data_IF_339775852917
#
_entry.id   IF_339775852917
#
_cell.length_a   1.000
_cell.length_b   1.000
_cell.length_c   1.000
_cell.angle_alpha   90.00
_cell.angle_beta   90.00
_cell.angle_gamma   90.00
#
_symmetry.space_group_name_H-M   'P 1'
#
loop_
_entity.id
_entity.type
_entity.pdbx_description
1 polymer ?
#
# COMPACT_ATOMS: atom_id res chain seq x y z
N UNK A 1 44.50 2.86 -15.20
CA UNK A 1 44.08 2.74 -16.59
C UNK A 1 42.08 3.15 -16.90
N UNK A 2 41.76 3.45 -17.93
CA UNK A 2 41.24 4.28 -18.46
C UNK A 2 39.14 3.50 -17.77
N UNK A 3 39.60 2.07 -17.46
CA UNK A 3 38.40 1.12 -16.98
C UNK A 3 38.37 1.69 -15.43
N UNK A 4 39.07 1.55 -14.59
CA UNK A 4 39.53 1.78 -13.46
C UNK A 4 38.76 3.22 -12.97
N UNK A 5 39.19 3.83 -13.67
CA UNK A 5 38.76 5.16 -13.30
C UNK A 5 37.07 5.37 -13.92
N UNK A 6 36.71 4.74 -14.82
CA UNK A 6 35.32 4.42 -15.04
C UNK A 6 34.42 3.44 -14.10
N UNK A 7 35.17 2.75 -13.51
CA UNK A 7 34.30 1.90 -12.53
C UNK A 7 34.33 2.75 -10.99
N UNK A 8 35.57 3.58 -10.59
CA UNK A 8 35.49 4.38 -9.35
C UNK A 8 34.51 5.48 -9.55
N UNK A 9 34.07 6.07 -10.98
CA UNK A 9 32.66 7.03 -10.97
C UNK A 9 31.61 6.12 -10.61
N UNK A 10 31.42 4.54 -11.04
CA UNK A 10 30.08 4.51 -11.74
C UNK A 10 30.13 4.22 -9.44
N UNK A 11 30.72 3.65 -9.20
CA UNK A 11 30.68 2.93 -7.50
C UNK A 11 30.32 3.75 -6.92
N UNK A 12 31.19 5.59 -7.28
CA UNK A 12 30.63 7.01 -6.24
C UNK A 12 29.01 7.01 -6.53
N UNK A 13 28.68 7.36 -7.74
CA UNK A 13 27.46 7.64 -8.30
C UNK A 13 26.30 6.53 -8.10
N UNK A 14 26.61 5.50 -7.54
CA UNK A 14 26.04 4.41 -7.14
C UNK A 14 25.74 4.76 -5.79
N UNK A 15 26.85 4.70 -4.97
CA UNK A 15 27.18 5.14 -3.54
C UNK A 15 26.14 6.18 -3.38
N UNK A 16 26.35 7.54 -3.79
CA UNK A 16 25.32 8.83 -3.95
C UNK A 16 24.15 8.18 -3.71
N UNK A 17 23.48 7.76 -5.31
CA UNK A 17 22.08 7.17 -4.85
C UNK A 17 21.46 6.79 -4.11
N UNK A 18 22.42 5.59 -3.62
CA UNK A 18 21.66 4.58 -2.65
C UNK A 18 22.25 5.28 -0.76
N UNK A 19 23.02 6.65 -1.21
CA UNK A 19 22.84 7.70 -0.01
C UNK A 19 21.55 8.31 0.28
N UNK A 20 20.54 8.44 -0.65
CA UNK A 20 19.25 8.71 -0.08
C UNK A 20 19.63 10.19 -0.07
N UNK A 21 18.58 11.02 1.20
CA UNK A 21 18.54 12.48 1.42
C UNK A 21 19.58 12.55 1.93
N UNK A 22 21.00 11.37 2.56
CA UNK A 22 22.14 12.12 2.96
C UNK A 22 22.16 11.70 4.67
N UNK A 23 23.11 11.52 5.13
CA UNK A 23 23.02 10.60 6.28
C UNK A 23 22.66 11.04 7.41
N UNK A 24 22.36 12.65 8.14
CA UNK A 24 21.72 13.68 8.69
C UNK A 24 20.27 13.35 8.82
N UNK A 25 19.50 12.92 7.33
CA UNK A 25 17.85 13.09 7.46
C UNK A 25 17.79 11.48 7.40
N UNK A 26 18.51 10.25 7.33
CA UNK A 26 18.68 9.09 7.83
C UNK A 26 18.32 8.61 8.90
N UNK A 27 19.54 9.80 9.48
CA UNK A 27 19.51 9.46 10.96
C UNK A 27 18.39 9.81 11.73
N UNK A 28 17.78 11.08 11.67
CA UNK A 28 16.87 11.57 12.17
C UNK A 28 15.36 10.53 12.05
N UNK A 29 15.27 10.17 10.67
CA UNK A 29 14.02 9.16 10.51
C UNK A 29 14.28 7.82 11.21
N UNK A 30 15.48 7.37 11.41
CA UNK A 30 15.69 6.52 12.51
C UNK A 30 16.18 6.32 13.52
N UNK A 31 16.13 7.77 14.32
CA UNK A 31 15.57 8.40 15.80
C UNK A 31 14.47 8.15 15.94
N UNK A 32 13.39 8.48 15.01
CA UNK A 32 11.94 8.41 15.03
C UNK A 32 11.09 7.24 15.29
N UNK A 33 11.97 6.56 14.77
CA UNK A 33 11.80 5.09 14.48
C UNK A 33 11.47 4.51 13.54
N UNK A 34 11.37 5.61 12.43
CA UNK A 34 10.69 4.83 10.91
C UNK A 34 11.88 4.56 9.98
N UNK A 35 11.16 3.58 9.53
CA UNK A 35 12.33 3.16 8.05
C UNK A 35 12.51 3.81 6.76
N UNK A 36 13.64 4.06 6.38
CA UNK A 36 13.64 4.55 5.32
C UNK A 36 13.28 3.75 4.12
N UNK A 37 13.18 4.18 2.44
CA UNK A 37 12.24 3.49 1.37
C UNK A 37 12.87 2.27 1.04
N UNK A 38 14.59 2.26 1.19
CA UNK A 38 15.19 1.19 0.85
C UNK A 38 15.15 -0.25 2.30
N UNK A 39 15.48 0.46 3.48
CA UNK A 39 15.29 -0.88 4.53
C UNK A 39 13.40 -1.35 4.41
N UNK A 40 12.84 -0.49 3.72
CA UNK A 40 10.88 -1.07 3.74
C UNK A 40 11.30 -1.94 2.44
N UNK A 41 11.81 -1.84 1.32
CA UNK A 41 11.69 -2.68 0.29
C UNK A 41 12.75 -4.08 0.70
N UNK A 42 13.82 -3.89 1.70
CA UNK A 42 14.97 -5.27 1.67
C UNK A 42 13.58 -5.74 3.07
N UNK A 43 12.88 -5.02 3.71
CA UNK A 43 11.89 -6.00 4.92
C UNK A 43 10.80 -6.68 4.20
N UNK A 44 10.21 -5.87 3.21
CA UNK A 44 9.20 -6.48 2.43
C UNK A 44 9.49 -7.82 1.13
N UNK A 45 10.55 -7.58 0.58
CA UNK A 45 11.45 -8.41 -0.54
C UNK A 45 11.78 -9.65 0.19
N UNK A 46 11.87 -10.89 -0.49
CA UNK A 46 13.13 -11.81 0.25
C UNK A 46 14.54 -11.59 -0.19
N UNK A 47 15.26 -11.63 0.55
CA UNK A 47 16.46 -11.61 0.24
C UNK A 47 17.22 -11.60 -0.81
N UNK A 48 18.16 -10.85 -1.24
CA UNK A 48 18.89 -10.61 -2.68
C UNK A 48 18.03 -10.81 -3.63
N UNK A 49 16.39 -10.30 -3.68
CA UNK A 49 15.83 -10.28 -4.80
C UNK A 49 15.42 -9.39 -5.32
N UNK A 50 15.75 -8.28 -4.73
CA UNK A 50 15.68 -6.95 -5.47
C UNK A 50 16.21 -6.42 -6.90
N UNK A 51 15.81 -5.97 -7.70
CA UNK A 51 16.22 -5.80 -8.75
C UNK A 51 15.59 -4.05 -9.02
N UNK A 52 16.79 -3.19 -8.60
CA UNK A 52 16.20 -1.70 -8.83
C UNK A 52 16.14 -1.61 -10.06
N UNK A 53 15.58 -0.43 -10.57
CA UNK A 53 15.36 0.11 -12.05
C UNK A 53 15.49 1.70 -11.83
N UNK A 54 16.08 2.62 -12.55
CA UNK A 54 16.28 3.60 -12.89
C UNK A 54 17.03 4.22 -11.09
N UNK A 55 18.23 3.72 -10.56
CA UNK A 55 18.68 3.81 -9.40
C UNK A 55 19.67 5.06 -9.72
N UNK A 56 20.27 5.78 -11.23
CA UNK A 56 20.79 6.72 -11.42
C UNK A 56 20.00 8.22 -11.69
N UNK A 57 18.01 7.78 -11.93
CA UNK A 57 17.40 8.90 -11.84
C UNK A 57 17.72 9.78 -11.08
N UNK A 58 17.62 11.26 -11.64
CA UNK A 58 17.56 12.19 -10.66
C UNK A 58 16.70 13.24 -11.92
N UNK A 59 16.54 14.41 -10.68
CA UNK A 59 15.44 15.29 -12.00
C UNK A 59 16.13 15.94 -12.92
N UNK A 60 15.07 16.29 -13.56
CA UNK A 60 15.34 16.56 -14.95
C UNK A 60 15.23 18.25 -15.09
N UNK A 61 15.40 19.17 -13.82
CA UNK A 61 15.59 20.21 -13.98
C UNK A 61 16.88 20.47 -13.75
N UNK A 62 17.81 21.47 -14.32
CA UNK A 62 19.26 21.37 -14.04
C UNK A 62 19.25 21.93 -12.83
N UNK A 63 20.81 21.42 -12.70
CA UNK A 63 21.34 21.78 -10.72
C UNK A 63 20.45 21.17 -9.73
N UNK A 64 19.33 20.00 -9.81
CA UNK A 64 18.60 19.54 -8.87
C UNK A 64 19.55 17.78 -8.87
N UNK A 65 20.34 17.57 -9.83
CA UNK A 65 20.97 16.48 -10.11
C UNK A 65 21.71 16.19 -8.72
N UNK A 66 21.62 16.45 -8.32
CA UNK A 66 22.95 16.03 -6.61
C UNK A 66 21.96 15.64 -5.71
N UNK A 67 20.78 16.32 -5.67
CA UNK A 67 19.93 16.80 -4.66
C UNK A 67 18.85 15.71 -4.43
N UNK A 68 18.82 14.84 -5.65
CA UNK A 68 17.80 14.30 -6.09
C UNK A 68 18.11 12.79 -6.73
N UNK A 69 18.44 12.03 -5.73
CA UNK A 69 18.88 10.75 -5.72
C UNK A 69 17.47 9.99 -5.98
N UNK A 70 17.67 8.83 -6.96
CA UNK A 70 16.79 8.26 -7.31
C UNK A 70 15.69 8.90 -7.66
N UNK A 71 15.69 10.21 -8.04
CA UNK A 71 14.06 10.95 -8.09
C UNK A 71 13.35 10.72 -6.88
N UNK A 72 13.69 10.05 -5.84
CA UNK A 72 13.00 10.32 -4.70
C UNK A 72 12.12 8.91 -4.36
N UNK A 73 12.20 8.50 -5.67
CA UNK A 73 11.35 6.79 -5.86
C UNK A 73 12.32 5.42 -5.78
N UNK A 74 12.64 4.87 -4.76
CA UNK A 74 13.05 3.17 -5.40
C UNK A 74 11.82 1.95 -5.68
N UNK A 75 12.49 1.99 -6.80
CA UNK A 75 11.32 1.03 -7.34
C UNK A 75 12.02 -0.12 -8.80
N UNK A 76 11.50 -1.19 -8.88
CA UNK A 76 11.67 -2.29 -9.72
C UNK A 76 11.20 -3.59 -8.65
N UNK A 77 12.15 -4.77 -9.43
CA UNK A 77 11.31 -5.96 -9.53
C UNK A 77 12.10 -7.02 -7.67
N UNK A 78 10.95 -7.95 -7.56
CA UNK A 78 11.79 -8.24 -6.20
C UNK A 78 10.88 -9.63 -6.13
N UNK A 79 10.97 -10.42 -5.13
CA UNK A 79 10.21 -11.50 -4.99
C UNK A 79 9.35 -11.43 -3.39
N UNK A 80 8.33 -11.83 -3.24
CA UNK A 80 7.53 -12.06 -1.48
C UNK A 80 7.15 -13.50 -2.09
N UNK A 81 7.97 -14.71 -0.89
CA UNK A 81 7.76 -15.82 -0.90
C UNK A 81 7.82 -16.28 -2.36
N UNK A 82 8.65 -16.01 -2.74
CA UNK A 82 9.28 -16.81 -4.17
C UNK A 82 8.88 -15.67 -5.22
N UNK A 83 7.46 -16.04 -4.92
CA UNK A 83 6.30 -15.06 -6.04
C UNK A 83 6.82 -13.93 -6.44
N UNK A 84 7.36 -13.31 -7.84
CA UNK A 84 8.01 -12.15 -8.79
C UNK A 84 7.26 -10.84 -8.30
N UNK A 85 7.21 -9.99 -7.32
CA UNK A 85 6.05 -8.35 -7.50
C UNK A 85 7.26 -7.56 -7.77
N UNK A 86 6.56 -6.50 -8.44
CA UNK A 86 6.74 -4.97 -8.53
C UNK A 86 6.46 -4.01 -7.17
N UNK A 87 7.62 -3.51 -7.09
CA UNK A 87 7.48 -2.50 -5.76
C UNK A 87 7.90 -1.33 -6.39
N UNK A 88 7.32 -0.30 -5.36
CA UNK A 88 7.82 1.45 -5.37
C UNK A 88 7.38 1.67 -4.25
N UNK A 89 8.79 2.03 -3.59
CA UNK A 89 8.83 2.80 -2.38
C UNK A 89 9.42 4.61 -2.63
N UNK A 90 8.70 5.31 -2.13
CA UNK A 90 9.14 6.79 -1.42
C UNK A 90 10.27 6.77 -0.72
N UNK A 91 11.01 7.90 -1.52
CA UNK A 91 12.06 8.43 0.03
C UNK A 91 11.78 9.58 0.22
N UNK A 92 11.29 9.89 1.39
CA UNK A 92 10.78 11.31 1.93
C UNK A 92 11.92 11.73 2.28
N UNK A 93 13.17 11.44 2.82
CA UNK A 93 14.39 11.99 2.20
C UNK A 93 14.99 12.91 1.60
N UNK A 94 14.80 12.55 0.37
CA UNK A 94 14.73 12.98 -0.56
C UNK A 94 13.34 13.79 -1.09
N UNK A 95 13.64 15.35 -1.01
CA UNK A 95 12.99 16.53 -0.86
C UNK A 95 10.93 15.69 -0.79
N UNK A 96 11.24 15.46 1.01
CA UNK A 96 9.72 15.34 1.12
C UNK A 96 9.10 13.99 0.65
N UNK A 97 9.61 13.30 -0.41
CA UNK A 97 9.27 12.12 -1.99
C UNK A 97 8.44 13.48 -2.78
N UNK A 98 8.56 14.74 -2.86
CA UNK A 98 7.57 15.37 -3.54
C UNK A 98 7.35 14.75 -4.78
N UNK A 99 6.19 14.88 -5.44
CA UNK A 99 6.01 14.18 -6.74
C UNK A 99 6.68 15.37 -8.15
N UNK A 100 7.48 14.28 -8.94
CA UNK A 100 8.39 15.15 -9.67
C UNK A 100 7.68 14.17 -11.33
N UNK A 101 8.44 14.68 -12.32
CA UNK A 101 8.11 14.24 -13.55
C UNK A 101 8.73 12.98 -13.70
N UNK A 102 10.45 12.88 -13.02
CA UNK A 102 10.87 11.29 -13.64
C UNK A 102 10.79 10.52 -12.81
N UNK A 103 10.29 10.74 -11.20
CA UNK A 103 10.05 9.87 -10.57
C UNK A 103 8.22 9.56 -10.68
N UNK A 104 7.51 10.13 -11.08
CA UNK A 104 6.52 9.65 -11.80
C UNK A 104 6.06 9.01 -13.20
N UNK A 105 6.83 9.12 -13.53
CA UNK A 105 7.27 8.17 -14.83
C UNK A 105 8.21 7.31 -14.85
N UNK A 106 8.90 6.78 -13.89
CA UNK A 106 9.56 5.83 -13.61
C UNK A 106 8.53 4.83 -13.01
N UNK A 107 7.82 5.32 -12.07
CA UNK A 107 6.63 4.83 -11.20
C UNK A 107 5.59 3.84 -12.25
N UNK A 108 5.34 4.70 -13.37
CA UNK A 108 4.18 4.77 -14.29
C UNK A 108 4.75 3.50 -15.46
N UNK A 109 6.10 3.62 -15.32
CA UNK A 109 6.86 2.50 -16.25
C UNK A 109 7.12 0.84 -15.79
N UNK A 110 7.22 1.26 -14.32
CA UNK A 110 6.91 0.35 -13.37
C UNK A 110 5.45 -0.68 -13.48
N UNK A 111 4.40 0.07 -13.30
CA UNK A 111 3.39 0.08 -13.32
C UNK A 111 2.59 -0.80 -14.62
N UNK A 112 3.06 0.18 -15.62
CA UNK A 112 3.07 -0.54 -16.86
C UNK A 112 3.39 -2.12 -17.28
N UNK A 113 4.94 -2.22 -16.59
CA UNK A 113 5.53 -3.45 -17.03
C UNK A 113 4.77 -5.08 -16.00
N UNK A 114 4.26 -4.11 -14.55
CA UNK A 114 4.13 -5.35 -13.69
C UNK A 114 2.61 -5.67 -14.58
N UNK A 115 1.68 -5.20 -15.28
CA UNK A 115 0.31 -5.38 -15.57
C UNK A 115 0.52 -5.56 -17.12
N UNK A 116 1.80 -5.73 -17.48
CA UNK A 116 1.94 -6.48 -18.68
C UNK A 116 2.87 -8.15 -18.95
N UNK A 117 3.49 -8.12 -17.85
CA UNK A 117 4.06 -9.40 -16.99
C UNK A 117 3.10 -10.16 -16.12
N UNK A 118 2.05 -10.01 -15.73
CA UNK A 118 1.08 -10.29 -14.78
C UNK A 118 1.82 -10.15 -13.30
N UNK A 119 2.30 -9.24 -12.73
CA UNK A 119 3.17 -9.01 -11.55
C UNK A 119 2.41 -8.34 -10.92
N UNK A 120 2.06 -8.98 -9.57
CA UNK A 120 1.73 -7.80 -8.33
C UNK A 120 2.34 -6.84 -7.80
N UNK A 121 1.83 -6.03 -8.19
CA UNK A 121 1.97 -4.37 -7.42
C UNK A 121 2.17 -4.09 -5.89
N UNK A 122 3.37 -3.76 -5.26
CA UNK A 122 3.33 -2.99 -4.07
C UNK A 122 3.68 -1.56 -3.82
N UNK A 123 2.84 -0.62 -2.98
CA UNK A 123 3.44 0.86 -3.30
C UNK A 123 3.67 1.00 -1.84
N UNK A 124 4.56 1.70 -1.50
CA UNK A 124 5.41 2.34 0.08
C UNK A 124 5.11 3.77 -0.39
N UNK A 125 3.86 4.24 0.40
CA UNK A 125 3.59 5.36 -0.09
C UNK A 125 3.96 6.26 1.02
N UNK A 126 4.40 7.55 1.01
CA UNK A 126 5.00 8.41 1.88
C UNK A 126 5.29 9.79 0.63
N UNK A 127 4.81 10.96 0.76
CA UNK A 127 4.64 11.99 0.17
C UNK A 127 4.05 13.56 0.38
N UNK A 128 4.66 14.36 0.36
CA UNK A 128 4.61 15.78 0.83
C UNK A 128 3.51 16.85 -0.38
N UNK A 129 3.24 16.01 -1.36
CA UNK A 129 2.67 16.45 -2.43
C UNK A 129 3.54 16.20 -3.68
N UNK A 130 3.33 17.43 -4.45
CA UNK A 130 3.88 18.06 -5.76
C UNK A 130 5.15 18.79 -5.41
N UNK A 131 6.29 18.46 -6.17
CA UNK A 131 7.62 19.45 -6.61
C UNK A 131 7.14 20.46 -7.46
N UNK A 132 6.83 22.00 -7.01
CA UNK A 132 6.47 23.12 -7.55
C UNK A 132 7.19 23.20 -8.99
N UNK A 133 8.48 23.11 -8.79
CA UNK A 133 9.55 23.52 -9.95
C UNK A 133 9.47 22.78 -10.78
N UNK A 134 9.03 21.72 -10.82
CA UNK A 134 8.99 20.49 -12.06
C UNK A 134 7.69 20.64 -12.94
N UNK A 135 6.72 21.30 -11.60
CA UNK A 135 5.17 20.82 -12.06
C UNK A 135 4.05 22.43 -12.24
N UNK A 136 4.93 23.24 -12.39
CA UNK A 136 4.77 24.89 -11.95
C UNK A 136 3.91 25.01 -13.63
N UNK A 137 2.88 25.66 -13.63
CA UNK A 137 2.05 25.82 -14.16
C UNK A 137 1.00 25.22 -15.30
N UNK A 138 0.31 25.45 -15.81
CA UNK A 138 -0.48 24.06 -16.78
C UNK A 138 0.07 23.36 -17.64
N UNK A 139 1.20 23.98 -18.10
CA UNK A 139 2.14 23.02 -19.38
C UNK A 139 3.11 22.02 -18.04
N UNK A 140 3.51 22.17 -16.57
CA UNK A 140 3.90 21.89 -15.40
C UNK A 140 3.31 20.55 -15.11
N UNK A 141 1.75 20.69 -14.98
CA UNK A 141 0.57 19.83 -14.37
C UNK A 141 0.44 19.26 -15.53
N UNK A 142 0.58 19.25 -16.92
CA UNK A 142 0.18 18.41 -17.97
C UNK A 142 1.09 17.44 -18.06
N UNK A 143 2.64 17.71 -18.00
CA UNK A 143 3.64 17.33 -18.23
C UNK A 143 3.80 15.69 -16.91
N UNK A 144 3.14 16.20 -15.76
CA UNK A 144 2.99 15.38 -15.35
C UNK A 144 1.91 14.40 -14.78
N UNK A 145 0.53 14.64 -15.71
CA UNK A 145 -0.53 14.18 -15.89
C UNK A 145 -1.13 13.12 -16.78
N UNK A 146 -0.08 13.17 -17.74
CA UNK A 146 -0.04 11.79 -18.76
C UNK A 146 0.59 10.50 -18.50
N UNK A 147 1.44 10.28 -17.71
CA UNK A 147 1.85 9.10 -17.07
C UNK A 147 1.22 8.53 -15.57
N UNK A 148 0.51 9.35 -15.40
CA UNK A 148 0.53 9.13 -13.76
C UNK A 148 -1.12 8.82 -13.51
N UNK A 149 -1.76 9.52 -14.19
CA UNK A 149 -3.01 9.85 -13.58
C UNK A 149 -4.10 8.35 -14.57
N UNK A 150 -4.23 8.07 -15.39
CA UNK A 150 -4.49 7.38 -16.54
C UNK A 150 -4.93 6.15 -17.22
N UNK A 151 -3.91 5.18 -16.52
CA UNK A 151 -4.62 3.78 -16.43
C UNK A 151 -5.20 3.81 -15.15
N UNK A 152 -6.65 3.79 -16.35
CA UNK A 152 -7.75 3.45 -15.95
C UNK A 152 -7.36 1.90 -14.93
N UNK A 153 -7.58 1.66 -13.64
CA UNK A 153 -6.98 0.52 -12.77
C UNK A 153 -7.75 -0.70 -13.14
N UNK A 154 -7.21 -1.36 -14.40
CA UNK A 154 -8.12 -2.41 -15.18
C UNK A 154 -7.87 -3.54 -14.46
N UNK A 155 -7.42 -3.43 -13.22
CA UNK A 155 -7.10 -5.07 -12.26
C UNK A 155 -6.89 -5.87 -12.33
N UNK A 156 -5.40 -6.01 -14.04
CA UNK A 156 -5.00 -7.27 -14.60
C UNK A 156 -4.19 -7.71 -13.70
N UNK A 157 -3.94 -6.92 -12.74
CA UNK A 157 -2.97 -7.63 -11.83
C UNK A 157 -3.40 -6.82 -10.46
N UNK A 158 -3.36 -7.62 -8.92
CA UNK A 158 -3.33 -6.83 -7.76
C UNK A 158 -2.22 -6.02 -7.17
N UNK A 159 -2.83 -4.70 -6.92
CA UNK A 159 -2.16 -3.35 -6.94
C UNK A 159 -2.17 -3.44 -4.62
N UNK A 160 -1.18 -3.51 -4.34
CA UNK A 160 -1.92 -3.49 -2.75
C UNK A 160 -0.82 -2.11 -2.17
N UNK A 161 -1.37 -0.66 -1.33
CA UNK A 161 -0.48 0.00 -1.13
C UNK A 161 -0.38 0.32 0.22
N UNK A 162 0.50 0.14 1.00
CA UNK A 162 0.91 0.51 2.36
C UNK A 162 1.12 2.14 2.69
N UNK A 163 0.44 2.76 3.14
CA UNK A 163 0.65 4.39 3.38
C UNK A 163 1.16 4.18 4.96
N UNK A 164 2.94 4.72 4.67
CA UNK A 164 3.80 4.12 5.82
C UNK A 164 4.00 5.76 6.62
N UNK A 165 3.52 6.68 6.56
CA UNK A 165 3.45 8.33 6.81
C UNK A 165 2.86 9.62 5.89
N UNK A 166 3.15 10.54 6.07
CA UNK A 166 2.52 11.62 5.51
C UNK A 166 2.71 11.22 4.12
N UNK A 167 0.96 11.01 3.32
CA UNK A 167 0.52 10.59 2.55
C UNK A 167 -0.16 11.84 1.22
N UNK A 168 0.23 12.88 0.92
CA UNK A 168 -0.46 14.00 -0.03
C UNK A 168 -0.56 13.89 -1.57
N UNK A 169 -1.44 14.07 -2.32
CA UNK A 169 -1.54 14.11 -3.49
C UNK A 169 -1.52 12.83 -4.09
N UNK A 170 -0.27 12.67 -4.95
CA UNK A 170 -0.31 11.34 -5.88
C UNK A 170 0.15 10.25 -5.02
N UNK A 171 0.75 9.80 -3.84
CA UNK A 171 0.39 8.50 -3.12
C UNK A 171 -0.95 8.52 -2.30
N UNK A 172 -1.95 9.19 -2.38
CA UNK A 172 -3.32 8.95 -1.85
C UNK A 172 -4.04 9.27 -3.22
N UNK A 173 -3.89 8.98 -3.93
CA UNK A 173 -4.66 9.00 -5.30
C UNK A 173 -4.12 7.24 -5.78
N UNK A 174 -3.37 6.97 -5.57
CA UNK A 174 -2.53 5.62 -5.66
C UNK A 174 -3.17 4.47 -4.52
N UNK A 175 -2.98 5.00 -3.57
CA UNK A 175 -3.99 4.56 -2.19
C UNK A 175 -5.53 4.07 -2.57
N UNK A 176 -6.23 5.04 -2.67
CA UNK A 176 -7.57 5.23 -3.67
C UNK A 176 -7.50 3.94 -5.06
N UNK A 177 -6.48 4.23 -5.93
CA UNK A 177 -6.58 2.97 -7.31
C UNK A 177 -5.98 1.69 -7.17
N UNK A 178 -6.05 1.63 -5.48
CA UNK A 178 -5.36 0.04 -5.18
C UNK A 178 -6.67 -0.48 -4.90
N UNK A 179 -6.66 -2.32 -5.03
CA UNK A 179 -7.10 -3.11 -4.27
C UNK A 179 -7.32 -3.49 -2.98
N UNK A 180 -6.03 -3.06 -2.05
CA UNK A 180 -6.50 -3.22 -0.78
C UNK A 180 -5.46 -2.16 0.07
N UNK A 181 -5.56 -1.05 0.85
CA UNK A 181 -4.87 -0.33 1.57
C UNK A 181 -4.63 -0.47 2.28
N UNK A 182 -3.65 -0.68 2.98
CA UNK A 182 -2.71 -0.86 4.15
C UNK A 182 -2.00 0.26 4.82
N UNK A 183 -2.95 0.88 5.97
CA UNK A 183 -2.46 2.40 6.81
C UNK A 183 -1.51 1.94 8.16
N UNK A 184 -0.66 2.50 8.54
CA UNK A 184 -0.11 2.76 9.63
C UNK A 184 -0.44 3.59 10.10
N UNK A 185 -0.69 3.36 11.77
CA UNK A 185 -1.30 4.27 13.09
C UNK A 185 -0.36 5.15 12.99
N UNK A 186 -1.12 6.66 13.09
CA UNK A 186 -0.28 7.83 13.00
C UNK A 186 0.23 7.95 11.49
N UNK A 187 0.26 7.58 10.55
CA UNK A 187 -0.01 8.01 9.20
C UNK A 187 -1.09 9.29 8.49
N UNK A 188 -0.92 9.44 7.79
CA UNK A 188 -1.70 10.80 7.44
C UNK A 188 -2.19 10.95 5.84
N UNK A 189 -3.53 10.41 5.11
CA UNK A 189 -3.36 10.67 4.13
C UNK A 189 -4.82 11.80 3.38
N UNK A 190 -4.32 12.72 2.33
CA UNK A 190 -5.12 13.60 2.23
C UNK A 190 -4.75 14.03 0.65
N UNK A 191 -5.62 14.49 0.15
CA UNK A 191 -5.67 15.35 -1.72
C UNK A 191 -4.64 16.42 -1.28
N UNK A 192 -4.16 17.07 0.05
CA UNK A 192 -3.79 18.43 -0.15
C UNK A 192 -3.19 18.27 1.57
N UNK A 193 -1.84 18.64 1.77
CA UNK A 193 -0.99 18.54 3.24
C UNK A 193 -1.83 19.78 3.26
N UNK A 194 -1.13 19.83 5.37
CA UNK A 194 -2.25 20.55 6.08
C UNK A 194 -1.18 21.98 5.86
N UNK A 195 -0.03 22.05 5.73
CA UNK A 195 0.16 23.60 5.12
C UNK A 195 -0.85 24.25 4.18
N UNK A 196 -0.35 23.57 3.49
CA UNK A 196 -1.44 24.24 2.14
C UNK A 196 -3.03 24.87 2.39
N UNK A 197 -3.53 23.55 3.42
CA UNK A 197 -4.91 23.97 3.52
C UNK A 197 -4.68 25.50 4.06
N UNK A 198 -3.76 24.95 5.26
CA UNK A 198 -3.55 27.04 6.45
C UNK A 198 -3.64 27.78 5.17
N UNK A 199 -2.55 27.66 4.17
CA UNK A 199 -2.56 29.16 3.12
C UNK A 199 -3.36 29.48 2.92
N UNK A 200 -4.39 28.21 2.16
CA UNK A 200 -5.74 28.75 1.59
C UNK A 200 -7.30 29.14 2.55
N UNK A 201 -7.06 28.28 3.43
CA UNK A 201 -8.94 28.90 4.14
C UNK A 201 -7.74 29.39 5.87
N UNK A 202 -6.80 29.39 5.97
CA UNK A 202 -6.43 29.91 7.60
C UNK A 202 -6.78 28.92 8.33
N UNK A 203 -7.43 27.81 8.19
CA UNK A 203 -7.23 26.39 9.19
C UNK A 203 -6.09 25.62 9.51
N UNK A 204 -5.86 25.89 11.29
CA UNK A 204 -4.57 25.12 11.14
C UNK A 204 -5.32 23.85 11.45
N UNK A 205 -5.19 22.85 10.92
CA UNK A 205 -5.24 20.75 11.18
C UNK A 205 -4.14 20.42 11.49
N UNK A 206 -4.20 19.38 12.41
CA UNK A 206 -3.27 18.09 12.59
C UNK A 206 -3.16 17.12 10.95
N UNK A 207 -1.94 16.81 10.89
CA UNK A 207 -2.48 15.34 10.16
C UNK A 207 -3.29 14.62 10.11
N UNK A 208 -3.27 14.02 11.61
CA UNK A 208 -3.60 12.82 12.23
C UNK A 208 -5.85 13.34 11.92
N UNK A 209 -6.13 14.76 12.21
CA UNK A 209 -7.35 15.35 12.29
C UNK A 209 -7.86 15.35 10.62
N UNK A 210 -6.55 15.84 9.89
CA UNK A 210 -6.99 15.81 8.42
C UNK A 210 -7.56 14.44 7.62
N UNK A 211 -6.73 13.64 7.89
CA UNK A 211 -7.04 12.16 7.33
C UNK A 211 -5.65 11.24 7.86
N UNK A 212 -6.27 10.82 9.32
CA UNK A 212 -5.33 9.94 9.77
C UNK A 212 -6.01 8.46 9.94
N UNK A 213 -5.14 7.12 10.29
CA UNK A 213 -5.52 5.82 10.10
C UNK A 213 -7.16 5.93 10.59
N UNK A 214 -7.56 5.77 11.71
CA UNK A 214 -8.90 6.00 12.55
C UNK A 214 -9.84 5.96 10.87
N UNK A 215 -9.69 7.72 11.22
CA UNK A 215 -10.88 8.27 10.25
C UNK A 215 -10.77 7.16 8.87
N UNK A 216 -10.08 7.13 8.14
CA UNK A 216 -9.82 6.66 6.99
C UNK A 216 -10.18 4.88 7.35
N UNK A 217 -10.51 3.84 8.31
CA UNK A 217 -10.86 2.90 8.69
C UNK A 217 -12.08 2.67 9.38
N UNK A 218 -13.09 3.66 9.84
CA UNK A 218 -14.09 3.91 10.58
C UNK A 218 -15.06 5.05 10.02
N UNK A 219 -14.70 6.14 8.96
CA UNK A 219 -15.56 6.81 8.65
C UNK A 219 -15.34 6.84 7.37
N UNK A 220 -14.74 7.04 6.69
CA UNK A 220 -14.54 7.12 4.95
C UNK A 220 -13.98 5.81 4.06
N UNK A 221 -13.87 5.10 5.58
CA UNK A 221 -13.62 3.02 4.27
C UNK A 221 -12.35 3.67 3.48
N UNK A 222 -11.35 4.19 3.38
CA UNK A 222 -10.62 4.36 2.66
C UNK A 222 -8.84 3.53 3.29
N UNK A 223 -9.04 3.25 4.78
CA UNK A 223 -8.07 2.36 4.92
C UNK A 223 -8.98 0.98 5.05
N UNK A 224 -8.40 -0.30 4.50
CA UNK A 224 -8.95 -1.39 4.39
C UNK A 224 -8.28 -2.59 5.89
N UNK A 225 -7.51 -2.03 6.05
CA UNK A 225 -6.60 -2.34 7.10
C UNK A 225 -5.68 -1.56 7.43
N UNK A 226 -5.96 -1.83 8.93
CA UNK A 226 -4.61 -1.16 10.09
C UNK A 226 -3.55 -1.46 10.84
N UNK A 227 -2.05 -1.54 10.77
CA UNK A 227 -0.96 -1.65 11.11
C UNK A 227 -0.81 -0.81 12.56
N UNK A 228 0.02 -0.94 13.48
CA UNK A 228 0.72 -0.43 14.40
C UNK A 228 1.93 -0.57 14.29
N UNK A 229 2.74 -0.83 13.41
CA UNK A 229 4.15 -0.79 13.04
C UNK A 229 4.39 -0.91 11.75
N UNK A 230 5.60 -0.56 11.09
CA UNK A 230 5.64 -0.85 9.65
C UNK A 230 5.84 -2.23 9.24
N UNK A 231 6.66 -3.32 10.44
CA UNK A 231 6.65 -4.51 10.15
C UNK A 231 5.44 -4.93 10.16
N UNK A 232 4.44 -4.99 10.77
CA UNK A 232 2.63 -5.46 10.97
C UNK A 232 2.08 -4.69 9.34
N UNK A 233 2.67 -3.64 9.15
CA UNK A 233 1.96 -3.28 7.73
C UNK A 233 2.28 -4.25 6.45
N UNK A 234 4.11 -3.92 6.46
CA UNK A 234 4.52 -4.63 5.25
C UNK A 234 3.93 -6.59 5.59
N UNK A 235 3.65 -6.75 6.54
CA UNK A 235 2.91 -8.39 6.80
C UNK A 235 1.89 -8.48 6.79
N UNK A 236 1.25 -7.51 6.72
CA UNK A 236 -0.61 -7.03 6.18
C UNK A 236 -0.64 -7.41 4.69
N UNK A 237 0.84 -6.50 4.24
CA UNK A 237 0.87 -6.90 2.63
C UNK A 237 0.94 -7.83 1.92
N UNK A 238 1.95 -8.90 2.56
CA UNK A 238 2.34 -10.29 2.63
C UNK A 238 0.86 -11.04 2.63
N UNK A 239 0.49 -11.10 3.83
CA UNK A 239 -0.96 -11.87 3.82
C UNK A 239 -1.89 -11.26 3.09
N UNK A 240 -2.43 -9.89 2.47
CA UNK A 240 -3.27 -9.57 1.11
C UNK A 240 -2.86 -10.42 0.18
N UNK A 241 -1.24 -10.62 0.00
CA UNK A 241 -0.74 -11.19 -1.32
C UNK A 241 -0.92 -12.68 -1.78
N UNK A 242 -0.75 -13.03 -0.49
CA UNK A 242 -1.16 -14.70 -0.22
C UNK A 242 -2.38 -15.07 -0.49
N UNK A 243 -3.38 -14.32 -0.80
CA UNK A 243 -4.75 -14.75 -0.85
C UNK A 243 -5.28 -14.32 -2.39
N UNK A 244 -4.11 -13.41 -2.75
CA UNK A 244 -4.46 -13.04 -4.70
C UNK A 244 -3.86 -13.48 -5.42
N UNK A 245 -4.43 -14.25 -6.91
CA UNK A 245 -3.41 -14.57 -7.73
C UNK A 245 -2.62 -13.45 -8.34
N UNK A 246 -1.48 -13.64 -9.20
CA UNK A 246 -0.26 -12.88 -9.45
C UNK A 246 -0.72 -11.73 -10.69
N UNK A 247 -2.03 -12.20 -11.55
CA UNK A 247 -2.96 -11.71 -12.48
C UNK A 247 -4.29 -12.08 -12.65
N UNK A 248 -5.40 -11.71 -13.08
CA UNK A 248 -6.45 -11.83 -13.56
C UNK A 248 -7.06 -13.44 -14.30
N UNK A 249 -6.00 -13.89 -14.49
CA UNK A 249 -5.75 -15.23 -15.51
C UNK A 249 -5.15 -16.00 -14.83
N UNK A 250 -5.13 -16.26 -13.76
CA UNK A 250 -4.43 -17.51 -12.72
C UNK A 250 -5.65 -17.48 -11.11
N UNK A 251 -5.91 -18.58 -10.73
CA UNK A 251 -6.02 -19.13 -9.64
C UNK A 251 -5.52 -18.18 -8.60
N UNK A 252 -6.29 -17.99 -7.63
CA UNK A 252 -5.57 -17.61 -6.34
C UNK A 252 -4.45 -18.91 -5.93
N UNK A 253 -3.62 -18.59 -5.10
CA UNK A 253 -2.71 -19.61 -4.45
C UNK A 253 -3.43 -20.63 -3.48
N UNK A 254 -3.21 -21.77 -4.06
CA UNK A 254 -3.55 -22.89 -1.96
C UNK A 254 -2.62 -23.22 -1.18
N UNK A 255 -3.06 -23.72 -0.44
CA UNK A 255 -2.22 -23.86 1.16
C UNK A 255 -2.84 -25.34 1.49
N UNK A 256 -1.66 -25.67 2.13
CA UNK A 256 -1.71 -26.51 3.30
C UNK A 256 -3.16 -26.65 4.34
N UNK A 257 -4.27 -27.71 4.21
CA UNK A 257 -5.96 -27.71 5.19
C UNK A 257 -4.87 -28.15 6.13
N UNK A 258 -4.98 -27.14 8.08
CA UNK A 258 -4.77 -27.88 8.98
C UNK A 258 -5.44 -28.68 9.52
N UNK A 259 -4.89 -29.35 10.02
CA UNK A 259 -5.56 -30.81 10.78
C UNK A 259 -7.02 -30.62 11.85
N UNK A 260 -8.03 -31.22 11.26
CA UNK A 260 -9.29 -30.41 11.98
C UNK A 260 -9.98 -29.46 11.45
N UNK A 261 -9.42 -28.98 10.17
CA UNK A 261 -10.12 -28.23 9.78
C UNK A 261 -11.55 -27.81 9.51
N UNK A 262 -12.43 -29.25 9.77
CA UNK A 262 -13.80 -29.63 9.85
C UNK A 262 -14.19 -29.80 10.84
N UNK A 263 -13.69 -30.26 12.00
CA UNK A 263 -14.15 -30.90 13.24
C UNK A 263 -15.15 -30.12 13.78
N UNK A 264 -15.39 -28.52 13.70
CA UNK A 264 -16.35 -27.92 14.43
C UNK A 264 -17.59 -27.53 13.32
N UNK A 265 -17.36 -27.74 12.09
CA UNK A 265 -18.46 -27.63 11.09
C UNK A 265 -19.82 -28.43 11.35
N UNK A 266 -20.15 -29.50 12.33
CA UNK A 266 -21.41 -29.92 12.64
C UNK A 266 -22.15 -29.05 13.94
N UNK A 267 -21.45 -27.83 14.44
CA UNK A 267 -21.94 -27.48 15.52
C UNK A 267 -22.04 -25.72 14.87
N UNK A 268 -22.14 -25.54 13.75
CA UNK A 268 -22.84 -24.33 13.32
C UNK A 268 -23.96 -23.90 13.75
N UNK A 269 -25.12 -24.99 13.21
CA UNK A 269 -26.12 -24.36 14.26
C UNK A 269 -26.63 -24.45 15.32
N UNK A 270 -26.07 -24.66 16.08
CA UNK A 270 -25.67 -24.02 17.87
C UNK A 270 -25.67 -22.73 17.98
N UNK A 271 -25.01 -21.99 16.95
CA UNK A 271 -24.47 -20.64 16.92
C UNK A 271 -25.50 -20.09 16.50
N UNK A 272 -26.60 -20.07 16.39
CA UNK A 272 -27.63 -19.20 15.18
C UNK A 272 -28.69 -19.34 16.58
N UNK A 273 -29.19 -18.70 16.80
CA UNK A 273 -30.36 -18.52 17.97
C UNK A 273 -32.08 -18.67 16.94
N UNK A 274 -33.07 -19.54 17.69
CA UNK A 274 -33.87 -20.05 17.14
C UNK A 274 -34.89 -18.68 17.16
N UNK A 275 -34.52 -17.59 18.01
CA UNK A 275 -35.52 -16.71 18.76
C UNK A 275 -34.78 -15.57 17.37
N UNK A 276 -36.04 -15.33 16.41
CA UNK A 276 -35.57 -14.16 15.70
C UNK A 276 -35.23 -12.98 15.67
N UNK A 277 -35.45 -12.64 17.15
CA UNK A 277 -35.08 -10.90 17.68
C UNK A 277 -33.64 -11.40 18.55
N UNK A 278 -33.18 -12.19 18.73
CA UNK A 278 -31.63 -12.25 19.30
C UNK A 278 -30.74 -12.47 18.26
N UNK A 279 -29.24 -11.83 17.73
CA UNK A 279 -28.34 -11.59 17.53
C UNK A 279 -27.33 -12.53 17.36
N UNK A 280 -26.00 -12.91 16.78
CA UNK A 280 -25.42 -13.45 16.93
C UNK A 280 -24.12 -13.18 15.91
N UNK A 281 -23.43 -13.15 16.45
CA UNK A 281 -21.86 -13.22 15.85
C UNK A 281 -21.46 -13.62 14.82
N UNK A 282 -21.63 -13.28 13.39
CA UNK A 282 -21.73 -14.55 12.28
C UNK A 282 -20.43 -14.31 12.21
N UNK A 283 -19.16 -13.85 12.71
CA UNK A 283 -18.22 -14.27 12.57
C UNK A 283 -17.38 -15.63 13.13
N UNK A 284 -18.08 -16.03 14.12
CA UNK A 284 -18.15 -17.29 14.71
C UNK A 284 -18.60 -18.35 13.71
N UNK A 285 -19.35 -18.05 12.90
CA UNK A 285 -19.86 -18.80 12.19
C UNK A 285 -19.06 -19.12 10.70
N UNK A 286 -18.18 -18.01 10.56
CA UNK A 286 -17.08 -17.91 9.28
C UNK A 286 -16.36 -18.80 9.76
N UNK A 287 -15.89 -18.86 10.96
CA UNK A 287 -14.58 -19.55 11.55
C UNK A 287 -15.31 -21.01 11.52
N UNK A 288 -16.55 -21.14 11.32
CA UNK A 288 -16.46 -23.06 12.04
C UNK A 288 -16.42 -23.65 10.22
N UNK A 289 -16.32 -22.33 9.10
CA UNK A 289 -16.67 -23.04 7.75
C UNK A 289 -15.01 -23.01 6.97
N UNK A 290 -13.98 -22.46 7.41
CA UNK A 290 -12.87 -22.08 7.13
C UNK A 290 -11.73 -23.21 8.09
N UNK A 291 -10.88 -23.19 6.83
CA UNK A 291 -9.68 -23.61 7.06
C UNK A 291 -8.60 -23.39 8.45
N UNK A 292 -8.39 -24.00 9.82
CA UNK A 292 -7.87 -23.79 10.87
C UNK A 292 -8.73 -22.82 11.70
N UNK A 293 -9.95 -22.33 11.07
CA UNK A 293 -10.75 -20.97 11.70
C UNK A 293 -10.66 -19.88 11.31
N UNK A 294 -9.50 -20.02 10.69
CA UNK A 294 -8.50 -18.46 10.46
C UNK A 294 -9.70 -17.96 9.45
N UNK A 295 -10.18 -16.91 9.53
CA UNK A 295 -10.80 -15.62 8.71
C UNK A 295 -9.84 -14.24 8.47
N UNK A 296 -10.51 -14.04 7.52
CA UNK A 296 -9.22 -12.43 7.29
C UNK A 296 -9.91 -11.27 6.81
N UNK A 297 -10.30 -10.45 7.90
CA UNK A 297 -11.49 -9.30 7.28
C UNK A 297 -10.83 -8.30 6.35
N UNK A 298 -11.46 -7.94 5.96
CA UNK A 298 -10.96 -6.30 5.20
C UNK A 298 -12.20 -5.48 5.52
N UNK A 299 -11.47 -3.82 5.33
CA UNK A 299 -12.29 -2.80 6.25
C UNK A 299 -13.55 -3.60 7.81
N UNK A 300 -12.37 -3.95 8.22
CA UNK A 300 -13.51 -4.91 9.47
C UNK A 300 -14.03 -3.63 10.54
N UNK A 301 -13.46 -2.14 10.58
CA UNK A 301 -13.63 -1.08 11.14
C UNK A 301 -15.17 -0.10 10.34
N UNK A 302 -15.12 -0.38 9.39
CA UNK A 302 -15.86 0.04 8.37
C UNK A 302 -17.43 -0.65 8.12
N UNK A 303 -18.56 0.22 7.41
CA UNK A 303 -19.35 -0.64 7.39
C UNK A 303 -20.16 -2.21 8.14
N UNK A 304 -19.97 -1.68 9.51
CA UNK A 304 -19.75 -2.78 10.27
C UNK A 304 -21.12 -3.69 10.51
N UNK A 305 -22.26 -3.36 9.61
CA UNK A 305 -23.34 -4.26 9.41
C UNK A 305 -23.06 -5.34 8.42
N UNK A 306 -21.67 -4.94 7.70
CA UNK A 306 -21.55 -6.26 6.33
C UNK A 306 -19.82 -7.06 7.04
N UNK A 307 -19.69 -8.10 6.85
CA UNK A 307 -18.24 -8.57 6.97
C UNK A 307 -17.66 -9.02 5.70
N UNK A 308 -16.99 -8.70 4.91
CA UNK A 308 -15.96 -8.56 4.17
C UNK A 308 -14.93 -9.69 4.45
N UNK A 309 -14.68 -10.91 4.50
CA UNK A 309 -13.37 -11.24 4.34
C UNK A 309 -12.63 -12.27 3.16
N UNK A 310 -11.48 -12.27 3.73
CA UNK A 310 -11.19 -13.70 2.76
C UNK A 310 -10.34 -15.15 3.36
N UNK A 311 -10.56 -15.84 3.17
CA UNK A 311 -10.17 -17.49 3.84
C UNK A 311 -9.92 -18.67 2.96
N UNK A 312 -9.63 -19.93 3.70
CA UNK A 312 -9.65 -20.27 3.10
C UNK A 312 -10.49 -21.98 3.65
N UNK A 313 -10.72 -22.09 2.33
CA UNK A 313 -11.77 -23.95 2.28
C UNK A 313 -11.07 -24.66 1.54
N UNK A 314 -10.74 -25.65 2.17
CA UNK A 314 -10.07 -27.08 1.39
C UNK A 314 -8.62 -26.62 0.66
N UNK A 315 -8.17 -25.54 1.33
CA UNK A 315 -6.57 -25.17 0.46
C UNK A 315 -7.07 -24.04 -0.38
N UNK A 316 -8.26 -23.97 -0.31
CA UNK A 316 -8.70 -22.99 -1.64
C UNK A 316 -8.90 -21.28 -1.33
N UNK A 317 -8.60 -20.67 -1.81
CA UNK A 317 -9.17 -19.02 -1.26
C UNK A 317 -10.29 -18.80 -1.64
N UNK A 318 -11.10 -18.05 -0.66
CA UNK A 318 -12.69 -18.31 -0.47
C UNK A 318 -12.51 -16.62 -0.31
N UNK A 319 -13.65 -15.72 -0.77
CA UNK A 319 -14.09 -14.28 -0.26
C UNK A 319 -15.43 -14.24 0.05
N UNK A 320 -16.07 -14.02 1.45
CA UNK A 320 -17.09 -13.81 2.06
C UNK A 320 -17.76 -12.71 2.06
N UNK A 321 -19.17 -12.42 1.51
CA UNK A 321 -20.24 -11.44 1.90
C UNK A 321 -21.10 -11.62 3.19
N UNK A 322 -21.05 -11.21 4.09
CA UNK A 322 -21.98 -11.87 5.18
C UNK A 322 -22.60 -10.32 6.25
N UNK A 323 -24.25 -10.59 6.33
CA UNK A 323 -24.31 -9.82 7.17
C UNK A 323 -23.78 -9.95 8.87
N UNK A 324 -23.35 -8.86 9.42
CA UNK A 324 -23.33 -9.36 10.81
C UNK A 324 -24.50 -8.79 12.10
N UNK A 325 -24.96 -9.63 12.27
CA UNK A 325 -26.26 -9.51 13.24
C UNK A 325 -26.42 -8.62 14.39
N UNK A 326 -25.04 -8.96 14.89
CA UNK A 326 -25.18 -7.92 16.09
C UNK A 326 -24.45 -6.15 15.95
N UNK A 327 -24.89 -6.20 14.81
CA UNK A 327 -24.28 -4.78 14.18
C UNK A 327 -25.76 -4.36 13.20
N UNK A 328 -26.30 -3.38 13.83
CA UNK A 328 -27.87 -2.87 13.00
C UNK A 328 -28.52 -4.18 12.75
N UNK A 329 -28.81 -4.98 13.05
CA UNK A 329 -29.29 -6.59 13.47
C UNK A 329 -28.67 -6.93 11.86
N UNK A 330 -28.28 -6.85 11.43
CA UNK A 330 -27.27 -6.80 10.20
C UNK A 330 -28.09 -6.68 8.74
N UNK A 331 -28.44 -5.16 9.16
CA UNK A 331 -29.32 -4.48 7.92
C UNK A 331 -28.08 -4.03 7.08
N UNK A 332 -27.76 -4.26 5.72
CA UNK A 332 -27.17 -3.38 4.96
C UNK A 332 -27.45 -1.60 4.87
N UNK A 333 -26.78 -0.96 5.20
CA UNK A 333 -26.75 0.65 5.32
C UNK A 333 -25.82 0.93 3.82
N UNK A 334 -25.51 2.13 3.39
CA UNK A 334 -24.77 2.81 2.53
C UNK A 334 -23.53 2.86 2.82
N UNK A 335 -22.47 2.42 3.77
CA UNK A 335 -21.61 2.12 4.36
C UNK A 335 -20.74 0.72 3.99
N UNK A 336 -22.32 -0.04 4.38
CA UNK A 336 -22.69 -1.38 4.35
C UNK A 336 -22.48 -1.73 2.64
N UNK A 337 -22.78 -1.02 1.75
CA UNK A 337 -23.04 -1.54 0.37
C UNK A 337 -21.66 -0.98 -0.03
N UNK A 338 -21.30 0.35 0.36
CA UNK A 338 -19.87 0.57 -0.43
C UNK A 338 -18.87 -0.57 -0.32
N UNK A 339 -18.88 -0.85 1.39
CA UNK A 339 -17.50 -2.37 1.78
C UNK A 339 -17.82 -3.30 -0.01
#
# INVERSE_FOLDING_TARGET
MAWDDRMKDFHARRAHARGMGGPERLARRRAAGALNARERVDRLLDAGSFLEVGTFNTSDVPGMEADTPADSKVGGFGRIDGRPVVVCSNDFTVLAATSSRVASHKEAELKRLAARRGLPIVYLAEAGGARMPDIMGSAGIASFGNSTYYGTRRRRVPMVTAVLGQSYGLPTWNACLSDVVVMLEGASMAVSGPRVLELATGEKISPEELGGARMHAEETGFADLVGKTEDECLALVKRVLSYLPSHNRQAPPTAEVPAGSDAEMGTIADLVPEARNRAYDMTRVLRRLTDGGEIFQIKERFGKSVITALARMGGHVVGFVASQPIQKGGACDADGCDK
#
